data_IF_567774423004
#
_entry.id   IF_567774423004
#
_cell.length_a   1.000
_cell.length_b   1.000
_cell.length_c   1.000
_cell.angle_alpha   90.00
_cell.angle_beta   90.00
_cell.angle_gamma   90.00
#
_symmetry.space_group_name_H-M   'P 1'
#
loop_
_entity.id
_entity.type
_entity.pdbx_description
1 polymer ?
#
# COMPACT_ATOMS: atom_id res chain seq x y z
N UNK A 1 38.58 0.69 -15.35
CA UNK A 1 38.94 1.39 -16.62
C UNK A 1 37.66 1.37 -17.21
N UNK A 2 36.23 1.82 -17.39
CA UNK A 2 35.77 2.55 -17.46
C UNK A 2 34.16 2.71 -16.81
N UNK A 3 34.59 4.01 -16.48
CA UNK A 3 33.56 4.54 -15.80
C UNK A 3 32.11 4.52 -16.83
N UNK A 4 31.39 3.59 -16.36
CA UNK A 4 30.33 4.16 -16.96
C UNK A 4 29.30 4.94 -16.15
N UNK A 5 28.53 6.37 -16.77
CA UNK A 5 28.12 7.12 -16.00
C UNK A 5 26.55 6.45 -16.23
N UNK A 6 26.41 5.09 -16.01
CA UNK A 6 24.96 4.47 -15.60
C UNK A 6 24.38 4.53 -14.66
N UNK A 7 23.17 5.44 -14.67
CA UNK A 7 21.96 6.39 -14.25
C UNK A 7 21.70 5.06 -13.25
N UNK A 8 22.00 4.64 -11.83
CA UNK A 8 21.63 3.61 -11.22
C UNK A 8 20.63 4.04 -10.51
N UNK A 9 19.56 3.52 -11.54
CA UNK A 9 17.63 4.28 -10.71
C UNK A 9 17.53 3.21 -9.92
N UNK A 10 18.20 1.80 -9.51
CA UNK A 10 17.92 0.96 -8.33
C UNK A 10 18.51 1.15 -7.33
N UNK A 11 19.30 1.83 -6.96
CA UNK A 11 20.34 1.61 -6.13
C UNK A 11 19.68 2.90 -4.82
N UNK A 12 18.73 3.15 -4.92
CA UNK A 12 17.20 3.68 -4.61
C UNK A 12 16.50 2.87 -3.26
N UNK A 13 16.10 1.41 -4.07
CA UNK A 13 15.77 0.89 -3.30
C UNK A 13 16.60 -0.27 -2.50
N UNK A 14 17.93 0.25 -2.38
CA UNK A 14 18.99 -1.19 -1.14
C UNK A 14 18.65 -0.35 -0.45
N UNK A 15 18.86 -1.59 0.50
CA UNK A 15 18.90 -1.31 1.96
C UNK A 15 20.01 -0.72 2.74
N UNK A 16 19.84 -0.05 3.08
CA UNK A 16 21.35 0.74 4.15
C UNK A 16 21.00 0.30 5.90
N UNK A 17 22.39 -0.16 5.82
CA UNK A 17 22.42 0.06 7.88
C UNK A 17 22.25 1.36 8.02
N UNK A 18 20.94 1.82 9.05
CA UNK A 18 21.01 2.94 9.74
C UNK A 18 22.14 3.60 10.95
N UNK A 19 22.67 2.43 11.42
CA UNK A 19 23.69 2.64 12.79
C UNK A 19 24.36 1.76 12.24
N UNK A 20 25.57 2.35 12.38
CA UNK A 20 26.92 2.00 12.17
C UNK A 20 26.93 0.20 12.79
N UNK A 21 28.37 -0.71 13.83
CA UNK A 21 28.30 -1.58 14.10
C UNK A 21 27.17 -2.26 14.73
N UNK A 22 25.77 -1.20 15.70
CA UNK A 22 24.91 -1.72 16.19
C UNK A 22 24.00 -1.59 15.28
N UNK A 23 24.17 -1.13 14.13
CA UNK A 23 22.55 -1.86 13.05
C UNK A 23 22.78 -2.92 12.13
N UNK A 24 24.07 -3.51 12.21
CA UNK A 24 24.56 -4.70 11.23
C UNK A 24 24.11 -6.03 12.61
N UNK A 25 24.37 -5.62 14.56
CA UNK A 25 23.43 -6.74 14.88
C UNK A 25 22.21 -6.68 15.35
N UNK A 26 21.49 -5.82 15.18
CA UNK A 26 20.33 -5.98 15.35
C UNK A 26 19.61 -5.75 13.64
N UNK A 27 20.10 -5.61 12.83
CA UNK A 27 19.66 -5.94 11.13
C UNK A 27 18.76 -4.34 10.90
N UNK A 28 18.96 -3.60 11.82
CA UNK A 28 18.42 -1.99 11.44
C UNK A 28 18.97 -1.79 10.59
N UNK A 29 17.87 -1.93 8.96
CA UNK A 29 17.54 -1.43 8.04
C UNK A 29 16.65 -0.08 8.19
N UNK A 30 17.16 0.76 6.88
CA UNK A 30 16.14 1.91 6.54
C UNK A 30 14.41 1.51 7.31
N UNK A 31 13.85 0.46 6.18
CA UNK A 31 12.76 0.06 6.20
C UNK A 31 11.98 -0.13 7.21
N UNK A 32 12.21 -0.19 8.70
CA UNK A 32 11.54 -0.48 9.60
C UNK A 32 11.41 0.71 10.53
N UNK A 33 12.45 1.59 10.26
CA UNK A 33 12.23 3.13 10.47
C UNK A 33 11.47 3.89 9.69
N UNK A 34 11.51 3.50 8.61
CA UNK A 34 10.35 4.60 8.08
C UNK A 34 9.34 3.89 7.96
N UNK A 35 8.67 2.92 8.35
CA UNK A 35 7.44 1.79 8.93
C UNK A 35 7.06 2.79 10.41
N UNK A 36 7.90 2.57 11.22
CA UNK A 36 7.69 3.12 12.62
C UNK A 36 7.50 4.88 12.49
N UNK A 37 8.04 5.67 11.47
CA UNK A 37 7.99 7.36 10.92
C UNK A 37 6.29 6.86 10.61
N UNK A 38 5.99 6.32 9.77
CA UNK A 38 4.82 6.19 9.45
C UNK A 38 3.70 6.13 10.85
N UNK A 39 3.86 5.22 11.19
CA UNK A 39 2.86 4.86 12.38
C UNK A 39 2.95 6.03 13.68
N UNK A 40 4.22 6.88 13.75
CA UNK A 40 3.66 7.77 15.00
C UNK A 40 3.37 9.21 14.01
N UNK A 41 3.84 9.15 12.66
CA UNK A 41 2.93 10.14 11.67
C UNK A 41 1.44 10.19 12.02
N UNK A 42 0.63 9.17 11.68
CA UNK A 42 -0.57 8.41 11.64
C UNK A 42 -0.94 8.75 12.90
N UNK A 43 -0.69 8.42 14.16
CA UNK A 43 -1.17 8.72 15.77
C UNK A 43 -0.97 9.67 15.72
N UNK A 44 -0.12 10.60 15.04
CA UNK A 44 0.20 11.75 15.88
C UNK A 44 -1.19 12.99 15.08
N UNK A 45 -1.17 12.51 13.61
CA UNK A 45 -2.90 12.73 12.99
C UNK A 45 -3.99 13.05 13.66
N UNK A 46 -3.96 11.56 14.31
CA UNK A 46 -5.34 11.16 15.22
C UNK A 46 -5.25 11.78 16.33
N UNK A 47 -4.42 11.70 17.20
CA UNK A 47 -3.87 12.48 18.25
C UNK A 47 -4.41 14.19 18.28
N UNK A 48 -3.58 14.70 17.12
CA UNK A 48 -3.87 16.34 17.23
C UNK A 48 -5.66 16.49 16.69
N UNK A 49 -5.81 15.94 15.74
CA UNK A 49 -6.97 15.78 15.11
C UNK A 49 -8.26 15.54 15.99
N UNK A 50 -8.13 14.85 17.19
CA UNK A 50 -8.93 14.43 18.14
C UNK A 50 -8.92 15.55 19.61
N UNK A 51 -8.04 16.39 19.53
CA UNK A 51 -7.95 17.53 20.48
C UNK A 51 -7.53 18.61 20.29
N UNK A 52 -8.53 19.66 20.91
CA UNK A 52 -9.82 19.39 21.81
C UNK A 52 -10.75 18.84 20.89
N UNK A 53 -12.00 17.53 21.38
CA UNK A 53 -12.98 17.39 19.94
C UNK A 53 -13.98 18.84 21.43
N UNK A 54 -13.88 19.51 20.43
CA UNK A 54 -14.94 20.53 20.45
C UNK A 54 -16.40 20.04 19.64
N UNK A 55 -17.55 20.88 20.12
CA UNK A 55 -18.56 20.60 19.39
C UNK A 55 -18.79 21.23 17.41
N UNK A 56 -18.33 22.16 17.97
CA UNK A 56 -17.94 22.85 16.78
C UNK A 56 -16.53 22.33 16.43
N UNK A 57 -16.18 21.63 15.36
CA UNK A 57 -15.01 21.38 14.68
C UNK A 57 -14.27 21.78 13.73
N UNK A 58 -12.49 21.81 14.66
CA UNK A 58 -11.91 22.84 13.63
C UNK A 58 -11.45 22.53 12.56
N UNK A 59 -11.17 23.16 11.52
CA UNK A 59 -10.58 22.33 10.37
C UNK A 59 -9.80 21.30 10.17
N UNK A 60 -9.14 20.80 11.25
CA UNK A 60 -8.00 19.34 11.54
C UNK A 60 -8.81 18.87 11.70
N UNK A 61 -9.65 18.72 13.02
CA UNK A 61 -10.73 17.96 13.62
C UNK A 61 -11.58 17.58 12.48
N UNK A 62 -11.95 18.55 11.99
CA UNK A 62 -13.28 17.84 10.82
C UNK A 62 -12.37 17.07 9.53
N UNK A 63 -11.13 17.34 9.41
CA UNK A 63 -10.45 16.86 7.99
C UNK A 63 -10.36 15.26 8.72
N UNK A 64 -10.19 14.87 10.33
CA UNK A 64 -10.38 13.78 10.87
C UNK A 64 -11.26 13.27 11.31
N UNK A 65 -11.98 13.52 11.33
CA UNK A 65 -13.63 13.44 11.17
C UNK A 65 -14.35 12.48 9.86
N UNK A 66 -14.01 13.49 8.68
CA UNK A 66 -14.03 13.07 7.55
C UNK A 66 -13.68 11.51 7.29
N UNK A 67 -12.49 11.24 7.72
CA UNK A 67 -11.61 10.23 7.32
C UNK A 67 -11.98 9.18 7.47
N UNK A 68 -12.36 9.78 9.29
CA UNK A 68 -12.77 8.35 10.27
C UNK A 68 -14.44 7.76 9.21
N UNK A 69 -15.39 8.76 9.40
CA UNK A 69 -16.50 8.73 8.96
C UNK A 69 -16.25 7.43 7.00
N UNK A 70 -15.34 8.05 6.64
CA UNK A 70 -15.31 7.45 5.09
C UNK A 70 -15.28 6.01 5.38
N UNK A 71 -13.80 5.73 6.31
CA UNK A 71 -13.34 4.30 6.46
C UNK A 71 -14.34 3.54 6.90
N UNK A 72 -15.18 4.37 8.03
CA UNK A 72 -16.22 3.67 8.44
C UNK A 72 -17.51 3.20 7.75
N UNK A 73 -18.26 3.99 7.14
CA UNK A 73 -19.13 3.75 5.86
C UNK A 73 -18.67 3.05 4.78
N UNK A 74 -17.42 3.04 4.33
CA UNK A 74 -17.04 2.23 3.04
C UNK A 74 -16.90 0.45 4.36
N UNK A 75 -16.15 0.30 5.61
CA UNK A 75 -16.78 -0.75 6.10
C UNK A 75 -17.88 -1.75 6.07
N UNK A 76 -18.83 -0.52 6.72
CA UNK A 76 -20.47 -1.01 7.08
C UNK A 76 -20.85 -0.94 5.99
N UNK A 77 -20.99 -0.34 4.70
CA UNK A 77 -21.71 -0.67 3.60
C UNK A 77 -21.01 -1.72 2.62
N UNK A 78 -19.84 -2.02 2.58
CA UNK A 78 -19.47 -3.48 2.29
C UNK A 78 -19.42 -4.69 2.98
N UNK A 79 -19.65 -5.15 4.08
CA UNK A 79 -19.29 -5.80 4.90
C UNK A 79 -20.68 -5.95 5.39
N UNK A 80 -21.54 -4.81 5.98
CA UNK A 80 -22.71 -4.83 7.05
C UNK A 80 -22.39 -4.37 8.16
N UNK A 81 -23.69 -4.83 9.17
CA UNK A 81 -23.45 -4.33 10.38
C UNK A 81 -22.03 -4.87 11.39
N UNK A 82 -21.15 -6.16 11.05
CA UNK A 82 -20.39 -6.59 11.33
C UNK A 82 -19.12 -5.76 11.06
N UNK A 83 -19.20 -5.05 10.00
CA UNK A 83 -18.21 -4.59 9.52
C UNK A 83 -17.81 -3.42 10.55
N UNK A 84 -18.25 -3.01 11.62
CA UNK A 84 -17.64 -2.04 12.72
C UNK A 84 -17.04 -2.45 13.16
N UNK A 85 -16.67 -3.90 14.03
CA UNK A 85 -15.75 -4.51 14.76
C UNK A 85 -14.77 -4.79 13.72
N UNK A 86 -14.53 -4.61 12.71
CA UNK A 86 -13.49 -5.33 11.76
C UNK A 86 -12.72 -3.58 11.20
N UNK A 87 -13.66 -2.37 11.49
CA UNK A 87 -13.55 -0.90 11.13
C UNK A 87 -11.78 -0.44 11.45
N UNK A 88 -11.76 -0.80 12.69
CA UNK A 88 -10.00 -0.34 13.59
C UNK A 88 -8.95 -1.24 12.73
N UNK A 89 -9.14 -2.35 12.28
CA UNK A 89 -8.51 -2.63 11.59
C UNK A 89 -8.43 -2.58 10.21
N UNK A 90 -9.19 -1.90 9.46
CA UNK A 90 -9.37 -1.62 8.15
C UNK A 90 -9.20 -0.22 8.27
N UNK A 91 -8.95 0.67 8.90
CA UNK A 91 -8.65 2.19 9.39
C UNK A 91 -7.24 2.36 9.14
N UNK A 92 -6.89 1.10 10.41
CA UNK A 92 -4.91 1.27 10.39
C UNK A 92 -4.53 0.96 9.35
N UNK A 93 -4.86 -0.31 8.50
CA UNK A 93 -4.24 -0.45 6.80
C UNK A 93 -4.77 0.67 5.94
N UNK A 94 -5.73 1.35 6.12
CA UNK A 94 -5.61 2.09 5.35
C UNK A 94 -4.84 3.19 5.32
N UNK A 95 -4.86 4.12 6.52
CA UNK A 95 -3.80 5.30 6.87
C UNK A 95 -2.45 4.57 6.73
N UNK A 96 -1.67 3.66 7.18
CA UNK A 96 -0.09 3.13 7.35
C UNK A 96 -0.39 3.05 5.88
N UNK A 97 -0.31 2.26 5.04
CA UNK A 97 -0.39 2.02 3.95
C UNK A 97 -0.60 3.72 2.44
N UNK A 98 -1.33 4.31 3.10
CA UNK A 98 -1.32 5.92 2.83
C UNK A 98 -0.04 6.72 3.64
N UNK A 99 0.28 6.67 4.39
CA UNK A 99 1.15 7.27 5.06
C UNK A 99 2.61 6.60 4.77
N UNK A 100 3.04 5.61 4.14
CA UNK A 100 3.30 4.78 3.42
C UNK A 100 3.86 5.29 2.13
N UNK A 101 2.98 5.36 1.54
CA UNK A 101 2.81 6.17 0.08
C UNK A 101 3.44 6.93 -0.31
N UNK A 102 3.11 8.40 0.59
CA UNK A 102 2.96 9.31 0.78
C UNK A 102 4.41 9.92 1.55
N UNK A 103 5.13 8.99 2.63
CA UNK A 103 6.74 9.23 3.18
C UNK A 103 7.34 9.39 1.66
N UNK A 104 7.18 7.86 0.57
CA UNK A 104 7.84 7.44 -0.24
C UNK A 104 8.33 8.27 -0.96
N UNK A 105 7.02 9.76 -1.48
CA UNK A 105 7.00 10.33 -2.49
C UNK A 105 8.01 11.83 -2.02
N UNK A 106 8.46 11.75 -0.79
CA UNK A 106 9.60 12.98 -0.22
C UNK A 106 10.41 13.07 -0.99
N UNK A 107 11.31 13.88 -1.38
CA UNK A 107 12.78 13.54 -1.76
C UNK A 107 13.66 13.53 -0.68
N UNK A 108 14.34 11.92 -0.92
CA UNK A 108 15.07 11.76 -0.31
C UNK A 108 15.08 10.72 0.74
N UNK A 109 13.70 10.52 0.73
CA UNK A 109 13.07 9.65 1.70
C UNK A 109 13.06 8.07 1.27
N UNK A 110 13.10 7.26 2.03
CA UNK A 110 12.91 5.49 1.34
C UNK A 110 11.46 5.18 1.42
N UNK A 111 11.45 4.64 0.26
CA UNK A 111 10.09 3.59 0.12
C UNK A 111 9.72 2.47 0.62
N UNK A 112 9.67 2.06 1.68
CA UNK A 112 9.15 0.63 2.56
C UNK A 112 8.28 -0.29 1.33
N UNK A 113 6.65 0.68 0.75
CA UNK A 113 6.14 -0.20 -0.36
C UNK A 113 6.68 -0.78 -1.18
N UNK A 114 7.71 -0.02 -1.97
CA UNK A 114 8.73 -0.59 -2.66
C UNK A 114 9.06 -1.47 -2.76
N UNK A 115 9.43 -2.10 -1.47
CA UNK A 115 9.24 -3.63 -0.82
C UNK A 115 8.75 -4.87 -1.10
N UNK A 116 8.75 -5.80 -1.62
CA UNK A 116 8.08 -6.31 -2.06
C UNK A 116 7.31 -7.74 -0.29
N UNK A 117 8.41 -7.47 0.06
CA UNK A 117 8.70 -8.44 1.33
C UNK A 117 7.66 -7.60 2.05
N UNK A 118 7.50 -6.19 2.48
CA UNK A 118 6.49 -5.68 2.86
C UNK A 118 5.38 -5.84 2.42
N UNK A 119 5.22 -5.39 1.17
CA UNK A 119 4.02 -5.39 0.81
C UNK A 119 2.59 -6.71 0.86
N UNK A 120 4.28 -8.01 0.29
CA UNK A 120 3.51 -9.19 0.89
C UNK A 120 2.94 -9.74 2.21
N UNK A 121 3.93 -8.83 3.17
CA UNK A 121 3.89 -9.02 4.65
C UNK A 121 2.15 -8.86 4.69
N UNK A 122 2.33 -7.54 4.30
CA UNK A 122 0.51 -6.90 4.59
C UNK A 122 -0.59 -7.33 3.80
N UNK A 123 -0.49 -8.18 2.72
CA UNK A 123 -1.16 -8.72 2.25
C UNK A 123 -1.44 -10.01 2.47
N UNK A 124 -0.63 -10.69 3.29
CA UNK A 124 -0.89 -12.20 3.89
C UNK A 124 -1.43 -11.54 5.45
N UNK A 125 -0.78 -10.21 6.07
CA UNK A 125 -2.11 -10.38 7.11
C UNK A 125 -3.37 -10.23 7.16
N UNK A 126 -3.62 -9.85 6.15
CA UNK A 126 -5.33 -9.68 5.54
C UNK A 126 -5.96 -10.91 5.19
N UNK A 127 -5.03 -12.09 4.84
CA UNK A 127 -5.59 -13.29 3.80
C UNK A 127 -5.39 -14.08 5.57
N UNK A 128 -4.63 -14.12 6.27
CA UNK A 128 -4.23 -14.69 7.30
C UNK A 128 -5.42 -14.44 8.54
N UNK A 129 -6.04 -12.87 8.84
CA UNK A 129 -7.31 -12.56 9.27
C UNK A 129 -8.04 -13.24 8.77
N UNK A 130 -8.44 -13.03 7.10
CA UNK A 130 -9.51 -13.47 6.33
C UNK A 130 -10.10 -14.78 6.77
N UNK A 131 -8.83 -15.65 6.49
CA UNK A 131 -8.61 -17.39 6.79
C UNK A 131 -9.63 -17.56 8.16
N UNK A 132 -9.05 -16.70 9.51
CA UNK A 132 -9.22 -16.97 10.52
C UNK A 132 -10.52 -16.62 10.77
N UNK A 133 -11.35 -15.44 10.43
CA UNK A 133 -12.85 -15.34 10.40
C UNK A 133 -13.71 -16.27 9.94
N UNK A 134 -13.37 -16.75 8.40
CA UNK A 134 -13.75 -17.78 7.93
C UNK A 134 -14.10 -19.11 9.00
N UNK A 135 -12.85 -19.43 9.40
CA UNK A 135 -12.98 -20.40 9.95
C UNK A 135 -13.75 -20.49 11.47
N UNK A 136 -13.61 -19.19 11.93
CA UNK A 136 -14.20 -18.82 13.12
C UNK A 136 -16.31 -18.68 12.84
N UNK A 137 -16.45 -18.28 11.91
CA UNK A 137 -17.68 -17.87 11.53
C UNK A 137 -18.45 -19.61 10.86
N UNK A 138 -18.12 -19.92 10.03
CA UNK A 138 -18.15 -20.80 9.00
C UNK A 138 -17.88 -22.29 9.49
N UNK A 139 -16.95 -22.49 10.08
CA UNK A 139 -16.56 -23.56 10.74
C UNK A 139 -15.74 -24.75 9.63
N UNK A 140 -16.13 -26.13 9.78
CA UNK A 140 -15.41 -26.97 8.86
C UNK A 140 -16.30 -26.78 7.26
N UNK A 141 -17.58 -25.74 7.19
CA UNK A 141 -17.93 -25.49 6.03
C UNK A 141 -16.82 -24.57 5.23
N UNK A 142 -16.18 -23.47 6.01
CA UNK A 142 -15.46 -23.37 4.81
C UNK A 142 -14.61 -24.06 4.29
N UNK A 143 -14.45 -25.16 4.01
CA UNK A 143 -14.14 -25.78 3.09
C UNK A 143 -14.92 -26.49 1.85
N UNK A 144 -15.97 -26.34 2.42
CA UNK A 144 -17.50 -26.29 1.05
C UNK A 144 -17.05 -25.41 0.48
N UNK A 145 -16.83 -24.13 0.91
CA UNK A 145 -16.88 -23.35 -0.31
C UNK A 145 -15.58 -23.18 -1.25
N UNK A 146 -15.12 -24.17 -1.45
CA UNK A 146 -14.05 -24.75 -2.41
C UNK A 146 -14.87 -25.86 -3.75
N UNK A 147 -16.15 -25.81 -3.73
CA UNK A 147 -16.72 -26.66 -4.02
C UNK A 147 -17.83 -25.80 -4.88
N UNK A 148 -17.82 -25.17 -5.73
CA UNK A 148 -19.31 -24.45 -6.14
C UNK A 148 -20.73 -24.90 -5.87
N UNK A 149 -21.39 -24.64 -5.36
CA UNK A 149 -22.89 -25.23 -5.31
C UNK A 149 -23.79 -25.65 -7.00
N UNK A 150 -24.06 -26.64 -7.08
CA UNK A 150 -24.62 -27.40 -8.57
C UNK A 150 -23.31 -28.32 -9.43
N UNK A 151 -21.97 -27.93 -8.68
CA UNK A 151 -21.31 -28.37 -9.44
C UNK A 151 -21.54 -30.19 -9.46
N UNK A 152 -21.11 -30.96 -10.54
CA UNK A 152 -21.15 -32.33 -10.51
C UNK A 152 -19.68 -32.96 -10.04
N UNK A 153 -19.94 -33.80 -8.71
CA UNK A 153 -18.97 -34.22 -7.96
C UNK A 153 -17.82 -35.46 -8.83
N UNK A 154 -18.21 -35.43 -10.06
CA UNK A 154 -17.03 -35.89 -11.16
C UNK A 154 -16.07 -34.60 -11.81
N UNK A 155 -16.40 -33.06 -11.30
CA UNK A 155 -15.67 -31.69 -11.96
C UNK A 155 -15.23 -31.46 -10.43
N UNK A 156 -14.65 -32.47 -9.39
CA UNK A 156 -14.66 -31.85 -8.06
C UNK A 156 -12.74 -31.78 -8.42
N UNK A 157 -12.16 -32.63 -8.87
CA UNK A 157 -10.93 -32.98 -8.60
C UNK A 157 -9.85 -31.98 -9.49
N UNK A 158 -11.00 -30.81 -10.59
CA UNK A 158 -10.52 -29.83 -11.36
C UNK A 158 -11.02 -28.69 -10.73
N UNK A 159 -12.02 -28.52 -10.12
CA UNK A 159 -12.70 -27.58 -9.75
C UNK A 159 -11.81 -26.84 -8.51
N UNK A 160 -11.89 -27.58 -7.50
CA UNK A 160 -11.31 -27.82 -6.37
C UNK A 160 -9.65 -26.70 -6.14
N UNK A 161 -8.60 -27.40 -7.31
CA UNK A 161 -7.44 -26.54 -7.33
C UNK A 161 -8.05 -25.50 -8.29
N UNK A 162 -8.68 -25.38 -9.06
CA UNK A 162 -9.02 -23.93 -9.43
C UNK A 162 -9.22 -23.04 -8.60
N UNK A 163 -10.24 -23.18 -7.32
CA UNK A 163 -10.90 -22.35 -6.91
C UNK A 163 -9.38 -22.18 -5.64
N UNK A 164 -8.91 -23.05 -5.19
CA UNK A 164 -7.60 -22.71 -4.02
C UNK A 164 -6.69 -21.96 -4.89
N UNK A 165 -6.18 -22.36 -6.18
CA UNK A 165 -5.12 -21.26 -6.57
C UNK A 165 -5.72 -19.84 -6.81
N UNK A 166 -6.99 -19.28 -7.36
CA UNK A 166 -7.81 -18.08 -6.81
C UNK A 166 -8.02 -17.60 -5.75
N UNK A 167 -8.19 -18.60 -4.59
CA UNK A 167 -8.07 -18.06 -3.54
C UNK A 167 -7.02 -17.42 -2.64
N UNK A 168 -5.89 -18.14 -3.12
CA UNK A 168 -3.74 -17.74 -2.63
C UNK A 168 -3.42 -16.54 -3.75
N UNK A 169 -4.28 -16.40 -5.23
CA UNK A 169 -4.26 -15.78 -5.84
C UNK A 169 -4.28 -14.45 -5.61
N UNK A 170 -5.05 -14.20 -4.70
CA UNK A 170 -5.99 -12.84 -3.54
C UNK A 170 -4.29 -11.88 -3.04
N UNK A 171 -3.92 -12.32 -2.44
CA UNK A 171 -2.76 -11.65 -1.18
C UNK A 171 -1.60 -11.37 -2.64
N UNK A 172 -1.49 -12.00 -3.49
CA UNK A 172 -0.16 -12.39 -4.08
C UNK A 172 -0.25 -11.10 -5.27
N UNK A 173 -1.53 -10.75 -5.74
CA UNK A 173 -2.39 -10.01 -6.34
C UNK A 173 -2.64 -8.28 -5.72
N UNK A 174 -2.65 -8.54 -4.59
CA UNK A 174 -2.84 -7.02 -4.15
C UNK A 174 -1.39 -6.71 -3.33
N UNK A 175 -0.64 -7.66 -3.13
CA UNK A 175 0.94 -7.08 -3.33
C UNK A 175 1.50 -6.92 -3.86
N UNK A 176 1.67 -7.57 -5.26
CA UNK A 176 1.98 -7.13 -6.21
C UNK A 176 1.56 -5.55 -6.59
N UNK A 177 0.21 -5.20 -6.81
CA UNK A 177 -0.13 -3.76 -7.43
C UNK A 177 0.77 -3.19 -6.75
N UNK A 178 0.62 -3.16 -5.45
CA UNK A 178 1.35 -1.93 -4.37
C UNK A 178 2.73 -1.85 -4.26
N UNK A 179 3.15 -3.44 -4.36
CA UNK A 179 4.66 -3.26 -4.41
C UNK A 179 5.04 -2.32 -6.25
N UNK A 180 4.46 -2.75 -7.34
CA UNK A 180 4.42 -2.47 -8.47
C UNK A 180 4.53 -0.90 -8.97
N UNK A 181 3.17 -0.84 -8.32
CA UNK A 181 2.56 0.85 -8.68
C UNK A 181 4.25 1.59 -8.18
N UNK A 182 4.10 1.58 -6.83
CA UNK A 182 5.14 2.56 -6.21
C UNK A 182 6.66 2.12 -6.73
N UNK A 183 7.27 0.90 -7.40
CA UNK A 183 8.65 1.21 -8.29
C UNK A 183 8.51 1.39 -9.17
N UNK A 184 7.41 1.40 -10.23
CA UNK A 184 6.92 1.97 -11.50
C UNK A 184 6.85 3.63 -11.62
N UNK A 185 6.31 3.73 -10.50
CA UNK A 185 6.47 5.82 -10.28
C UNK A 185 7.81 5.71 -9.86
N UNK A 186 8.36 5.44 -8.53
CA UNK A 186 9.81 6.01 -9.27
C UNK A 186 10.43 5.64 -9.84
N UNK A 187 10.85 4.94 -10.40
CA UNK A 187 11.87 4.52 -11.85
C UNK A 187 11.31 5.52 -12.73
N UNK A 188 10.16 5.67 -13.20
CA UNK A 188 9.93 6.85 -14.07
C UNK A 188 10.30 8.15 -13.85
N UNK A 189 9.55 8.88 -12.09
CA UNK A 189 10.62 9.66 -11.99
C UNK A 189 12.12 10.48 -12.47
N UNK A 190 12.98 8.93 -11.86
CA UNK A 190 14.39 8.98 -12.25
C UNK A 190 14.92 9.32 -13.74
N UNK A 191 13.90 8.70 -14.40
CA UNK A 191 14.66 8.20 -15.81
C UNK A 191 14.23 9.78 -15.93
N UNK A 192 13.11 10.68 -15.89
CA UNK A 192 12.70 11.93 -16.38
C UNK A 192 13.52 12.95 -15.96
N UNK A 193 13.98 12.82 -14.12
CA UNK A 193 15.15 13.17 -13.37
C UNK A 193 16.40 13.79 -14.45
N UNK A 194 16.69 12.23 -15.08
CA UNK A 194 18.06 11.63 -15.73
C UNK A 194 18.17 13.08 -16.66
N UNK A 195 16.70 12.84 -17.89
CA UNK A 195 16.86 13.26 -19.06
C UNK A 195 16.97 14.52 -18.73
N UNK A 196 16.52 15.44 -17.43
CA UNK A 196 16.40 16.54 -17.07
C UNK A 196 18.14 17.52 -16.84
N UNK A 197 18.96 16.11 -16.29
CA UNK A 197 20.40 16.88 -16.28
C UNK A 197 21.31 16.60 -17.46
N UNK A 198 20.90 15.14 -18.09
CA UNK A 198 21.36 15.10 -19.91
C UNK A 198 21.23 16.28 -20.49
N UNK A 199 20.11 17.19 -20.35
CA UNK A 199 19.84 18.20 -21.32
C UNK A 199 20.54 19.07 -20.89
N UNK A 200 20.73 19.86 -19.90
CA UNK A 200 21.27 20.80 -19.00
C UNK A 200 23.23 20.35 -19.55
N UNK A 201 23.66 19.52 -19.83
CA UNK A 201 24.79 19.49 -20.59
C UNK A 201 24.91 20.26 -22.10
N UNK A 202 23.63 20.35 -22.80
CA UNK A 202 24.00 21.03 -23.95
C UNK A 202 23.95 22.30 -24.06
N UNK A 203 24.00 23.48 -22.92
CA UNK A 203 24.02 24.93 -22.42
C UNK A 203 22.36 25.77 -22.86
N UNK A 204 22.17 26.82 -23.42
CA UNK A 204 20.91 27.47 -23.08
C UNK A 204 19.74 26.67 -24.24
N UNK A 205 20.76 25.87 -25.26
CA UNK A 205 19.82 25.04 -26.22
C UNK A 205 19.37 23.88 -24.91
N UNK A 206 19.68 23.14 -24.56
CA UNK A 206 19.41 21.87 -23.52
C UNK A 206 18.48 22.51 -22.51
N UNK A 207 18.52 23.81 -21.97
CA UNK A 207 17.82 24.17 -20.94
C UNK A 207 16.30 24.48 -21.27
N UNK A 208 16.07 24.80 -22.53
CA UNK A 208 14.94 25.05 -23.25
C UNK A 208 14.11 23.70 -23.60
N UNK A 209 15.08 22.79 -23.70
CA UNK A 209 14.25 21.34 -24.62
C UNK A 209 14.06 20.39 -23.05
N UNK A 210 14.84 20.94 -21.64
CA UNK A 210 14.27 20.34 -20.60
C UNK A 210 13.53 20.72 -19.72
N UNK A 211 12.81 22.18 -20.13
CA UNK A 211 10.90 21.93 -19.87
C UNK A 211 10.26 21.06 -20.11
N UNK A 212 10.57 20.25 -21.31
CA UNK A 212 9.58 19.35 -21.23
C UNK A 212 9.67 18.35 -20.36
N UNK A 213 10.85 17.34 -20.01
CA UNK A 213 10.91 16.68 -19.12
C UNK A 213 10.30 16.87 -17.28
N UNK A 214 10.86 18.92 -17.17
CA UNK A 214 10.42 18.73 -15.80
C UNK A 214 8.95 18.68 -16.11
N UNK A 215 8.38 19.50 -16.81
CA UNK A 215 6.44 19.28 -16.83
C UNK A 215 6.54 18.16 -16.76
N UNK A 216 6.73 17.08 -17.54
CA UNK A 216 6.10 15.45 -17.56
C UNK A 216 6.50 15.42 -15.77
N UNK A 217 7.52 15.61 -15.26
CA UNK A 217 8.17 15.08 -13.82
C UNK A 217 6.63 15.32 -12.77
N UNK A 218 6.61 16.31 -13.02
CA UNK A 218 5.51 17.67 -12.03
C UNK A 218 4.21 17.09 -12.59
N UNK A 219 3.71 16.38 -13.59
CA UNK A 219 2.64 15.55 -14.49
C UNK A 219 2.74 14.07 -13.17
N UNK A 220 3.79 13.38 -13.28
CA UNK A 220 4.11 12.20 -12.97
C UNK A 220 3.82 11.92 -11.21
N UNK A 221 4.49 13.43 -10.09
CA UNK A 221 4.38 13.47 -9.15
C UNK A 221 2.95 13.82 -8.64
N UNK A 222 1.71 14.26 -9.56
CA UNK A 222 0.75 14.55 -9.42
C UNK A 222 0.22 13.23 -9.17
N UNK A 223 0.39 12.41 -10.68
CA UNK A 223 -0.23 11.42 -10.38
C UNK A 223 0.13 10.18 -9.73
N UNK A 224 0.88 10.49 -9.34
CA UNK A 224 2.05 9.53 -8.18
C UNK A 224 1.05 9.55 -6.62
N UNK A 225 1.09 10.42 -6.52
CA UNK A 225 0.16 11.59 -5.17
C UNK A 225 -1.62 10.99 -5.06
N UNK A 226 -2.19 10.85 -6.39
CA UNK A 226 -3.27 10.48 -6.84
C UNK A 226 -3.25 9.18 -6.27
N UNK A 227 -2.43 8.25 -6.94
CA UNK A 227 -2.55 6.62 -7.19
C UNK A 227 -1.92 6.24 -5.72
N UNK A 228 -1.36 6.51 -5.26
CA UNK A 228 -0.74 6.75 -3.60
C UNK A 228 -2.34 6.66 -2.26
N UNK A 229 -3.03 7.56 -2.49
CA UNK A 229 -4.49 7.57 -2.11
C UNK A 229 -5.18 6.31 -2.67
N UNK A 230 -5.51 6.20 -4.20
CA UNK A 230 -6.29 5.27 -4.79
C UNK A 230 -5.93 3.34 -4.49
N UNK A 231 -4.38 3.40 -4.42
CA UNK A 231 -4.20 1.87 -3.46
C UNK A 231 -4.61 1.95 -2.09
N UNK A 232 -3.78 3.09 -1.34
CA UNK A 232 -4.59 2.34 -0.09
C UNK A 232 -6.29 2.12 -0.06
N UNK A 233 -6.53 2.98 -1.01
CA UNK A 233 -8.41 2.84 -0.69
C UNK A 233 -8.54 1.38 -1.56
N UNK A 234 -7.95 1.24 -2.53
CA UNK A 234 -8.41 -0.54 -3.34
C UNK A 234 -8.35 -1.54 -1.75
N UNK A 235 -6.78 -1.04 -1.70
CA UNK A 235 -6.21 -1.96 -0.48
C UNK A 235 -7.34 -2.32 0.55
N UNK A 236 -7.60 -1.32 0.85
CA UNK A 236 -8.98 -1.02 2.55
C UNK A 236 -9.96 -1.70 1.39
N UNK A 237 -10.45 -1.45 0.46
CA UNK A 237 -11.77 -1.88 0.36
C UNK A 237 -12.05 -3.39 -0.29
N UNK A 238 -10.77 -3.82 -1.17
CA UNK A 238 -10.55 -5.54 -1.10
C UNK A 238 -10.58 -6.09 0.20
N UNK A 239 -10.30 -5.81 0.99
CA UNK A 239 -10.05 -6.08 2.50
C UNK A 239 -11.82 -6.66 3.12
N UNK A 240 -12.46 -5.27 2.82
CA UNK A 240 -13.89 -5.31 2.68
C UNK A 240 -14.28 -6.32 2.79
N UNK A 241 -14.09 -6.68 1.40
CA UNK A 241 -14.82 -7.44 0.26
C UNK A 241 -14.60 -9.27 0.34
N UNK A 242 -13.39 -9.61 0.99
CA UNK A 242 -12.77 -10.83 1.39
C UNK A 242 -13.00 -11.08 2.89
N UNK A 243 -13.74 -10.07 4.03
CA UNK A 243 -14.27 -9.87 4.70
C UNK A 243 -15.42 -9.94 5.11
N UNK A 244 -16.05 -9.79 4.21
CA UNK A 244 -17.45 -10.23 3.51
C UNK A 244 -17.95 -11.13 3.34
N UNK A 245 -16.86 -11.65 2.34
CA UNK A 245 -16.91 -13.42 1.80
C UNK A 245 -16.59 -14.14 3.26
N UNK A 246 -15.61 -13.89 3.70
CA UNK A 246 -15.50 -14.35 4.82
C UNK A 246 -16.63 -14.49 5.89
N UNK A 247 -17.87 -13.61 6.81
CA UNK A 247 -18.23 -13.44 7.05
C UNK A 247 -20.17 -13.75 6.72
N UNK A 248 -19.68 -13.98 4.89
CA UNK A 248 -21.13 -14.17 4.30
C UNK A 248 -21.61 -15.58 4.68
N UNK A 249 -22.75 -15.99 5.01
CA UNK A 249 -23.12 -17.45 5.13
C UNK A 249 -23.56 -18.19 3.90
#
# INVERSE_FOLDING_TARGET
LAGGSGIDVLGQFELRPVLGGLGEALRFSQSPLYMLLAVCLVLAFLYFGMRPAAVVPGRFQAAAEVCYEFIRNMAVDTIGPEGAAFFPFIFTLFFFILAGNYIGLLPFSFTFTSHIAVTLGLALMVFVLTVIVSLKVQGFRFFAHFMPAGASMALAPLLIPIEILSFLSRPVSLSIRLFANMVAGHVMFDIFASFVIMLAGFGVVGDVFAIGPIAINMALVALELLVGVLQAYVFAILTCIYLREAVAH
#
